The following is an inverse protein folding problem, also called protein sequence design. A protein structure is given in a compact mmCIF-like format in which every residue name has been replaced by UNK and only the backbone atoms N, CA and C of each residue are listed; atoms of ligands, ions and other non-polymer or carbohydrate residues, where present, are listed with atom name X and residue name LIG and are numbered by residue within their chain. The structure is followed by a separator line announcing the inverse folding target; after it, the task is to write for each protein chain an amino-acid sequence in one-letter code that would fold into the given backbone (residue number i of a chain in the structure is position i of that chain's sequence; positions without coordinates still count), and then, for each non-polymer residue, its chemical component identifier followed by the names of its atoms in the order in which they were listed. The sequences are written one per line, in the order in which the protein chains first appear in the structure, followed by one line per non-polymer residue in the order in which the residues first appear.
data_IF_821873298696
#
_entry.id   IF_821873298696
#
_cell.length_a   1.000
_cell.length_b   1.000
_cell.length_c   1.000
_cell.angle_alpha   90.00
_cell.angle_beta   90.00
_cell.angle_gamma   90.00
#
_symmetry.space_group_name_H-M   'P 1'
#
loop_
_entity.id
_entity.type
_entity.pdbx_description
1 polymer ?
#
# COMPACT_ATOMS: atom_id res chain seq x y z
N UNK A 1 8.92 13.41 -2.81
CA UNK A 1 7.67 12.71 -3.27
C UNK A 1 7.04 12.26 -4.60
N UNK A 2 6.31 11.50 -5.40
CA UNK A 2 6.25 11.33 -7.00
C UNK A 2 4.79 10.71 -6.98
N UNK A 3 3.82 11.66 -7.84
CA UNK A 3 2.47 10.62 -8.24
C UNK A 3 3.04 9.69 -8.92
N UNK A 4 1.60 8.49 -8.47
CA UNK A 4 1.47 7.56 -8.96
C UNK A 4 0.23 6.88 -9.43
N UNK A 5 -0.34 5.88 -10.24
CA UNK A 5 -1.77 5.56 -10.53
C UNK A 5 -1.65 4.12 -10.02
N UNK A 6 -2.17 3.61 -9.19
CA UNK A 6 -3.06 2.55 -9.00
C UNK A 6 -3.66 1.83 -9.84
N UNK A 7 -3.27 0.43 -10.05
CA UNK A 7 -3.92 -0.66 -11.01
C UNK A 7 -5.34 -0.24 -11.30
N UNK A 8 -6.00 0.15 -10.09
CA UNK A 8 -7.63 -0.07 -9.90
C UNK A 8 -8.12 2.00 -9.79
N UNK A 9 -7.05 2.80 -10.99
CA UNK A 9 -7.41 4.01 -10.97
C UNK A 9 -7.16 4.85 -9.85
N UNK A 10 -6.90 4.31 -8.72
CA UNK A 10 -6.41 5.32 -7.51
C UNK A 10 -5.11 6.18 -7.55
N UNK A 11 -5.36 7.32 -7.51
CA UNK A 11 -4.32 8.67 -7.46
C UNK A 11 -3.80 8.69 -6.23
N UNK A 12 -2.76 8.82 -6.30
CA UNK A 12 -1.55 8.92 -5.30
C UNK A 12 -0.14 9.39 -5.25
N UNK A 13 0.11 9.89 -3.95
CA UNK A 13 1.66 10.38 -3.86
C UNK A 13 2.77 9.82 -3.06
N UNK A 14 3.32 9.06 -3.61
CA UNK A 14 4.58 7.98 -2.84
C UNK A 14 6.32 8.94 -2.35
N UNK A 15 6.74 7.74 -1.97
CA UNK A 15 8.36 8.08 -1.86
C UNK A 15 8.59 8.14 -3.39
N UNK A 16 10.10 8.59 -3.27
CA UNK A 16 10.72 8.78 -5.15
C UNK A 16 11.15 7.59 -5.45
N UNK A 17 11.33 6.47 -4.45
CA UNK A 17 11.80 4.93 -5.00
C UNK A 17 10.53 4.34 -5.40
N UNK A 18 9.52 4.89 -5.06
CA UNK A 18 8.17 4.03 -5.60
C UNK A 18 8.75 3.22 -7.05
N UNK A 19 7.99 2.18 -7.47
CA UNK A 19 8.24 1.51 -8.38
C UNK A 19 6.73 0.57 -8.70
N UNK A 20 6.72 -0.10 -10.40
CA UNK A 20 5.47 -0.89 -10.87
C UNK A 20 5.49 -2.19 -10.00
N UNK A 21 4.38 -2.66 -9.10
CA UNK A 21 4.48 -3.79 -8.78
C UNK A 21 4.64 -3.09 -6.84
N UNK A 22 5.02 -2.10 -6.64
CA UNK A 22 5.01 -1.86 -4.79
C UNK A 22 3.07 -1.90 -4.68
N UNK A 23 2.83 -2.08 -3.74
CA UNK A 23 1.46 -2.32 -3.35
C UNK A 23 1.22 -1.05 -2.03
N UNK A 24 -0.64 -0.29 -2.66
CA UNK A 24 -0.62 0.54 -1.48
C UNK A 24 -1.68 -0.25 -0.81
N UNK A 25 -1.26 -0.36 0.63
CA UNK A 25 -1.44 -1.04 1.63
C UNK A 25 -2.58 -0.02 2.93
N UNK A 26 -3.29 0.30 3.52
CA UNK A 26 -3.74 0.28 4.41
C UNK A 26 -3.64 -0.48 5.87
N UNK A 27 -2.61 -0.30 6.78
CA UNK A 27 -2.71 -0.76 7.85
C UNK A 27 -3.96 -1.05 8.84
N UNK A 28 -4.48 -1.71 9.27
CA UNK A 28 -5.74 -1.77 10.02
C UNK A 28 -5.02 -0.56 11.50
N UNK A 29 -5.87 0.48 11.76
CA UNK A 29 -5.83 0.90 13.09
C UNK A 29 -4.63 2.65 12.34
N UNK A 30 -4.22 2.19 11.08
CA UNK A 30 -2.70 3.17 10.46
C UNK A 30 -3.40 4.56 9.96
N UNK A 31 -2.83 5.29 10.66
CA UNK A 31 -3.93 7.10 9.87
C UNK A 31 -3.13 7.45 8.50
N UNK A 32 -2.39 6.22 8.15
CA UNK A 32 -2.21 6.64 6.41
C UNK A 32 -1.91 5.57 5.75
N UNK A 33 -1.77 5.44 4.40
CA UNK A 33 -1.76 4.70 3.52
C UNK A 33 0.02 4.33 3.86
N UNK A 34 0.61 3.38 3.31
CA UNK A 34 2.00 2.65 2.93
C UNK A 34 2.21 1.79 1.79
N UNK A 35 3.16 1.93 1.22
CA UNK A 35 3.61 1.66 0.44
C UNK A 35 4.66 0.35 0.28
N UNK A 36 4.24 -0.85 0.09
CA UNK A 36 5.17 -1.70 0.46
C UNK A 36 5.50 -2.54 -0.78
N UNK A 37 6.53 -3.29 -0.67
CA UNK A 37 7.19 -3.67 -1.96
C UNK A 37 7.57 -5.17 -1.75
N UNK A 38 7.46 -6.15 -2.18
CA UNK A 38 7.43 -7.41 -2.03
C UNK A 38 8.66 -8.19 -2.25
N UNK A 39 9.26 -8.51 -1.66
CA UNK A 39 10.71 -9.39 -2.05
C UNK A 39 10.31 -10.74 -1.78
N UNK A 40 11.39 -11.32 -2.77
CA UNK A 40 11.33 -12.98 -3.73
C UNK A 40 12.06 -13.32 -2.42
N UNK A 41 11.67 -13.90 -1.48
CA UNK A 41 11.95 -15.02 -0.73
C UNK A 41 11.22 -16.23 -0.98
N UNK A 42 12.38 -17.65 -0.55
CA UNK A 42 11.78 -18.82 -1.33
C UNK A 42 10.39 -19.23 -0.36
N UNK A 43 10.34 -19.14 0.75
CA UNK A 43 9.68 -19.64 1.98
C UNK A 43 8.62 -18.49 2.66
N UNK A 44 8.69 -17.75 2.52
CA UNK A 44 8.18 -16.54 3.25
C UNK A 44 7.75 -15.15 2.86
N UNK A 45 6.41 -14.99 2.92
CA UNK A 45 5.74 -13.74 1.81
C UNK A 45 6.52 -12.42 3.10
N UNK A 46 7.77 -11.83 2.22
CA UNK A 46 8.43 -10.58 2.91
C UNK A 46 8.17 -9.61 1.67
N UNK A 47 7.78 -8.82 2.98
CA UNK A 47 7.52 -7.29 2.62
C UNK A 47 8.65 -6.19 2.71
N UNK A 48 9.19 -5.31 2.07
CA UNK A 48 9.48 -4.35 3.05
C UNK A 48 8.86 -3.36 2.72
N UNK A 49 9.31 -2.10 3.96
CA UNK A 49 8.40 -1.13 3.65
C UNK A 49 9.09 0.16 2.72
N UNK A 50 8.39 0.69 1.61
CA UNK A 50 9.03 1.81 1.05
C UNK A 50 8.92 2.99 1.69
N UNK A 51 7.74 3.08 2.56
CA UNK A 51 7.48 4.40 2.80
C UNK A 51 5.50 5.10 3.29
N UNK A 52 5.62 6.09 3.78
CA UNK A 52 4.21 6.41 3.77
C UNK A 52 3.64 7.06 2.15
N UNK A 53 2.35 6.82 2.29
CA UNK A 53 1.76 7.33 0.97
C UNK A 53 0.45 8.72 1.24
N UNK A 54 -0.01 9.31 0.25
CA UNK A 54 -1.13 9.90 0.37
C UNK A 54 -1.63 8.90 -1.08
N UNK A 55 -3.07 8.77 -0.52
CA UNK A 55 -3.96 8.55 -1.52
C UNK A 55 -5.57 8.73 -1.52
N UNK A 56 -5.70 9.63 -3.02
CA UNK A 56 -7.08 10.17 -3.06
C UNK A 56 -8.84 9.31 -2.64
N UNK A 57 -9.19 9.30 -1.57
CA UNK A 57 -10.74 8.11 -1.66
C UNK A 57 -10.20 7.36 -0.29
N UNK A 58 -9.05 7.16 -0.26
CA UNK A 58 -8.68 5.57 0.58
C UNK A 58 -8.41 6.37 2.11
N UNK A 59 -7.92 7.25 2.78
CA UNK A 59 -7.38 7.67 3.68
C UNK A 59 -8.30 7.67 4.99
N UNK A 60 -9.91 7.87 4.43
CA UNK A 60 -10.58 8.55 5.73
C UNK A 60 -11.72 7.10 5.92
N UNK A 61 -10.86 5.60 5.57
CA UNK A 61 -11.61 4.81 6.10
C UNK A 61 -12.36 4.14 5.08
N UNK A 62 -12.49 4.97 3.65
CA UNK A 62 -13.32 4.09 2.54
C UNK A 62 -12.74 2.80 2.14
N UNK A 63 -11.59 3.05 2.08
CA UNK A 63 -10.79 0.90 1.86
C UNK A 63 -11.75 0.05 2.77
N UNK A 64 -12.16 0.19 3.49
CA UNK A 64 -13.11 -0.54 4.64
C UNK A 64 -14.16 -0.98 3.63
N UNK A 65 -14.98 -0.08 3.08
CA UNK A 65 -16.28 -0.53 2.01
C UNK A 65 -15.73 -0.90 0.96
N UNK A 66 -14.54 -0.87 0.44
CA UNK A 66 -14.28 -1.25 -1.57
C UNK A 66 -14.17 -2.82 -1.39
N UNK A 67 -14.21 -3.42 -0.72
CA UNK A 67 -14.00 -5.21 -0.74
C UNK A 67 -12.09 -5.21 -1.07
N UNK A 68 -11.16 -4.37 -0.58
CA UNK A 68 -9.97 -5.03 -0.66
C UNK A 68 -9.83 -6.19 -0.16
N UNK A 69 -8.64 -6.54 -0.40
CA UNK A 69 -8.25 -7.92 0.24
C UNK A 69 -7.43 -7.61 1.23
N UNK A 70 -7.96 -7.88 2.60
CA UNK A 70 -7.49 -7.98 4.27
C UNK A 70 -6.55 -9.21 4.02
N UNK A 71 -5.18 -8.97 4.97
CA UNK A 71 -4.53 -10.25 5.03
C UNK A 71 -4.29 -9.69 6.53
N UNK A 72 -4.01 -10.87 7.42
CA UNK A 72 -3.60 -10.80 8.93
C UNK A 72 -2.43 -11.50 8.56
N UNK A 73 -1.49 -10.78 9.45
CA UNK A 73 -0.01 -11.42 9.52
C UNK A 73 0.06 -11.57 11.40
N UNK A 74 0.40 -12.92 11.51
CA UNK A 74 1.01 -13.47 12.55
C UNK A 74 2.44 -13.16 12.83
N UNK A 75 2.70 -12.95 14.21
CA UNK A 75 4.13 -12.79 14.88
C UNK A 75 4.64 -13.76 14.67
#
# INVERSE_FOLDING_TARGET
RVPFLGEKGFVGIGPRNVQKGDLVCVILGGRFPFILRRRSAPELARYELVGEAYCDGIMDGEAFHMGIATRTVEL
#
